data_IF_369543051874
#
_entry.id   IF_369543051874
#
_cell.length_a   1.000
_cell.length_b   1.000
_cell.length_c   1.000
_cell.angle_alpha   90.00
_cell.angle_beta   90.00
_cell.angle_gamma   90.00
#
_symmetry.space_group_name_H-M   'P 1'
#
loop_
_entity.id
_entity.type
_entity.pdbx_description
1 polymer ?
#
# COMPACT_ATOMS: atom_id res chain seq x y z
N UNK A 1 22.27 -2.20 -13.53
CA UNK A 1 22.73 -1.32 -12.57
C UNK A 1 21.55 -1.74 -11.44
N UNK A 2 22.06 -1.33 -10.35
CA UNK A 2 21.28 -1.83 -9.14
C UNK A 2 20.45 -1.11 -8.53
N UNK A 3 18.99 -0.96 -8.35
CA UNK A 3 18.48 -0.02 -7.45
C UNK A 3 18.55 0.93 -6.44
N UNK A 4 19.82 0.03 -5.45
CA UNK A 4 20.11 0.93 -4.56
C UNK A 4 20.86 2.33 -4.82
N UNK A 5 21.49 1.61 -5.99
CA UNK A 5 22.40 2.94 -6.14
C UNK A 5 22.14 4.20 -6.66
N UNK A 6 20.64 3.69 -7.73
CA UNK A 6 19.67 5.58 -7.97
C UNK A 6 19.32 5.87 -6.29
N UNK A 7 18.95 4.93 -5.65
CA UNK A 7 18.28 6.08 -4.52
C UNK A 7 19.47 6.55 -3.40
N UNK A 8 20.79 5.97 -3.43
CA UNK A 8 21.79 6.83 -3.09
C UNK A 8 21.94 7.90 -3.68
N UNK A 9 22.27 7.90 -4.98
CA UNK A 9 22.46 8.68 -5.94
C UNK A 9 21.35 9.87 -6.12
N UNK A 10 20.29 9.76 -5.73
CA UNK A 10 19.21 10.95 -5.02
C UNK A 10 19.05 11.56 -4.11
N UNK A 11 19.53 10.76 -2.61
CA UNK A 11 19.99 11.24 -1.95
C UNK A 11 20.94 12.08 -1.71
N UNK A 12 22.13 11.91 -2.52
CA UNK A 12 23.08 12.79 -2.98
C UNK A 12 23.04 14.00 -3.16
N UNK A 13 21.98 14.20 -4.42
CA UNK A 13 22.43 15.01 -5.63
C UNK A 13 20.92 16.19 -5.23
N UNK A 14 19.88 15.39 -4.45
CA UNK A 14 18.74 15.97 -4.23
C UNK A 14 18.79 17.36 -3.34
N UNK A 15 18.77 18.54 -3.25
CA UNK A 15 19.00 19.70 -2.93
C UNK A 15 17.75 20.37 -1.87
N UNK A 16 16.54 19.23 -2.48
CA UNK A 16 14.76 19.20 -1.57
C UNK A 16 14.89 18.17 -0.54
N UNK A 17 14.09 18.18 0.27
CA UNK A 17 13.53 17.94 1.74
C UNK A 17 12.80 16.77 1.52
N UNK A 18 12.03 16.63 0.82
CA UNK A 18 11.12 15.74 -0.25
C UNK A 18 11.61 14.57 -0.41
N UNK A 19 10.96 13.35 -0.16
CA UNK A 19 11.14 11.70 -0.62
C UNK A 19 12.60 11.58 -0.52
N UNK A 20 13.29 11.84 0.90
CA UNK A 20 14.04 11.35 1.55
C UNK A 20 14.18 10.28 2.69
N UNK A 21 12.82 10.39 3.26
CA UNK A 21 12.04 9.93 3.80
C UNK A 21 11.87 8.32 3.18
N UNK A 22 11.11 8.76 2.22
CA UNK A 22 10.95 7.31 0.94
C UNK A 22 12.08 6.68 0.24
N UNK A 23 13.04 7.53 0.25
CA UNK A 23 14.36 6.14 -0.33
C UNK A 23 14.82 5.82 0.45
N UNK A 24 14.82 6.06 2.26
CA UNK A 24 15.86 5.80 3.39
C UNK A 24 14.43 4.48 3.64
N UNK A 25 13.60 4.69 3.34
CA UNK A 25 12.56 3.29 3.43
C UNK A 25 12.94 2.09 2.14
N UNK A 26 13.14 2.37 1.12
CA UNK A 26 13.14 1.44 -0.10
C UNK A 26 14.55 1.20 0.44
N UNK A 27 15.53 2.00 0.93
CA UNK A 27 17.16 1.30 1.01
C UNK A 27 16.97 0.16 2.12
N UNK A 28 16.05 1.02 3.19
CA UNK A 28 15.79 -0.64 4.38
C UNK A 28 15.33 -1.36 3.99
N UNK A 29 14.41 -1.52 3.36
CA UNK A 29 13.41 -2.89 2.24
C UNK A 29 14.63 -3.76 1.41
N UNK A 30 15.25 -2.90 0.48
CA UNK A 30 16.33 -3.60 0.35
C UNK A 30 17.91 -4.54 0.77
N UNK A 31 18.22 -3.62 2.12
CA UNK A 31 18.67 -4.07 2.40
C UNK A 31 17.97 -5.66 3.71
N UNK A 32 16.88 -5.60 4.44
CA UNK A 32 15.67 -6.71 4.50
C UNK A 32 15.70 -8.09 3.90
N UNK A 33 16.04 -7.29 2.56
CA UNK A 33 16.01 -8.60 1.22
C UNK A 33 17.02 -9.03 1.15
N UNK A 34 18.11 -8.73 1.56
CA UNK A 34 19.38 -8.97 1.31
C UNK A 34 19.65 -9.16 2.77
N UNK A 35 18.99 -9.87 3.75
CA UNK A 35 19.15 -10.24 5.26
C UNK A 35 20.11 -9.29 6.19
N UNK A 36 20.23 -8.11 5.31
CA UNK A 36 21.36 -7.37 5.97
C UNK A 36 20.46 -6.25 7.40
N UNK A 37 20.31 -6.99 8.48
CA UNK A 37 19.98 -6.46 9.31
C UNK A 37 20.56 -5.37 10.25
N UNK A 38 21.54 -4.97 10.19
CA UNK A 38 22.64 -3.97 10.13
C UNK A 38 22.00 -2.67 9.61
N UNK A 39 21.90 -2.71 8.12
CA UNK A 39 21.79 -1.82 7.41
C UNK A 39 20.05 -1.40 7.37
N UNK A 40 19.19 -2.71 7.31
CA UNK A 40 17.73 -2.29 7.53
C UNK A 40 17.78 -1.23 8.80
N UNK A 41 18.29 -1.34 9.84
CA UNK A 41 18.26 -0.64 11.44
C UNK A 41 18.61 1.07 10.48
N UNK A 42 20.06 0.55 10.35
CA UNK A 42 20.55 2.05 10.28
C UNK A 42 19.97 3.22 8.84
N UNK A 43 18.88 2.94 7.97
CA UNK A 43 18.38 3.27 7.16
C UNK A 43 16.77 3.42 7.81
N UNK A 44 16.42 2.67 8.19
CA UNK A 44 15.21 3.58 9.61
C UNK A 44 15.57 4.27 10.20
N UNK A 45 16.75 4.45 10.85
CA UNK A 45 17.08 5.64 11.46
C UNK A 45 17.34 6.51 10.96
N UNK A 46 17.88 6.79 9.78
CA UNK A 46 18.55 7.92 8.80
C UNK A 46 16.38 8.39 8.24
N UNK A 47 15.61 7.49 7.69
CA UNK A 47 14.31 7.81 7.54
C UNK A 47 13.59 8.55 8.32
N UNK A 48 13.92 8.10 9.94
CA UNK A 48 13.03 9.14 11.10
C UNK A 48 13.81 10.28 10.87
N UNK A 49 15.23 10.71 10.89
CA UNK A 49 15.69 11.54 10.85
C UNK A 49 15.89 12.54 9.71
N UNK A 50 15.60 12.26 8.66
CA UNK A 50 16.08 12.90 7.38
C UNK A 50 14.87 13.51 6.41
N UNK A 51 14.86 14.47 5.82
CA UNK A 51 13.72 15.53 5.03
C UNK A 51 12.65 16.02 6.05
N UNK A 52 11.60 15.98 5.31
CA UNK A 52 10.38 16.25 6.16
C UNK A 52 9.40 15.70 5.59
N UNK A 53 7.94 15.47 6.30
CA UNK A 53 7.05 14.50 6.13
C UNK A 53 5.92 14.95 5.63
N UNK A 54 6.00 15.49 4.18
CA UNK A 54 5.08 16.47 3.96
C UNK A 54 3.86 15.87 3.07
N UNK A 55 4.48 15.64 1.85
CA UNK A 55 4.41 14.12 1.09
C UNK A 55 3.66 13.08 1.56
N UNK A 56 2.97 12.48 0.81
CA UNK A 56 2.02 11.21 1.25
C UNK A 56 3.36 10.02 1.49
N UNK A 57 4.03 9.91 0.54
CA UNK A 57 4.75 9.05 0.26
C UNK A 57 5.63 9.20 1.45
N UNK A 58 6.67 10.39 2.04
CA UNK A 58 7.60 10.48 3.56
C UNK A 58 6.98 10.78 4.57
N UNK A 59 5.10 10.95 4.75
CA UNK A 59 4.36 10.21 5.98
C UNK A 59 4.65 8.94 5.77
N UNK A 60 4.47 8.06 4.66
CA UNK A 60 4.15 6.50 5.12
C UNK A 60 5.35 6.22 5.33
N UNK A 61 6.48 6.13 5.14
CA UNK A 61 7.64 6.04 5.13
C UNK A 61 8.45 6.46 6.73
N UNK A 62 7.80 7.71 7.06
CA UNK A 62 7.93 7.85 8.10
C UNK A 62 7.09 7.24 9.37
N UNK A 63 6.02 6.75 9.10
CA UNK A 63 5.32 6.12 10.03
C UNK A 63 5.52 4.85 10.27
N UNK A 64 5.72 4.11 8.94
CA UNK A 64 6.25 2.42 9.20
C UNK A 64 7.41 2.41 9.82
N UNK A 65 8.22 3.43 9.70
CA UNK A 65 9.56 3.29 10.41
C UNK A 65 9.08 3.55 11.51
N UNK A 66 8.69 4.76 12.07
CA UNK A 66 8.02 4.52 13.10
C UNK A 66 7.75 3.67 14.68
N UNK A 67 6.53 3.25 13.78
CA UNK A 67 6.11 1.94 14.54
C UNK A 67 6.93 0.66 14.74
N UNK A 68 8.33 1.01 13.90
CA UNK A 68 9.64 0.26 14.37
C UNK A 68 9.35 -1.39 13.73
N UNK A 69 7.89 -2.05 13.22
CA UNK A 69 7.50 -2.91 12.33
C UNK A 69 8.44 -3.65 11.85
N UNK A 70 9.39 -4.65 11.73
CA UNK A 70 9.93 -5.05 10.86
C UNK A 70 8.93 -5.73 9.63
N UNK A 71 9.04 -5.50 8.67
CA UNK A 71 8.07 -6.04 7.53
C UNK A 71 8.08 -7.97 7.23
N UNK A 72 7.03 -8.36 7.29
CA UNK A 72 6.87 -9.66 6.53
C UNK A 72 7.90 -9.68 5.26
N UNK A 73 8.62 -10.52 5.44
CA UNK A 73 9.43 -10.52 3.99
C UNK A 73 8.47 -10.93 2.71
N UNK A 74 7.89 -11.64 2.88
CA UNK A 74 6.92 -12.30 1.72
C UNK A 74 5.49 -11.23 1.43
N UNK A 75 5.00 -10.12 2.18
CA UNK A 75 4.12 -9.64 1.98
C UNK A 75 4.90 -8.24 1.44
N UNK A 76 6.11 -7.88 2.08
CA UNK A 76 7.04 -6.41 1.38
C UNK A 76 7.72 -7.04 -0.17
N UNK A 77 8.19 -8.65 -0.55
CA UNK A 77 8.02 -9.10 -1.77
C UNK A 77 6.95 -9.01 -2.90
N UNK A 78 5.84 -9.21 -2.14
CA UNK A 78 4.39 -9.06 -3.17
C UNK A 78 3.75 -7.54 -3.18
N UNK A 79 4.08 -6.74 -2.43
CA UNK A 79 4.01 -5.17 -3.03
C UNK A 79 4.92 -5.07 -3.93
N UNK A 80 6.46 -5.33 -3.58
CA UNK A 80 7.34 -4.50 -4.86
C UNK A 80 7.11 -5.30 -5.97
N UNK A 81 6.88 -6.57 -6.25
CA UNK A 81 5.88 -7.03 -7.24
C UNK A 81 4.94 -6.59 -8.44
N UNK A 82 4.00 -5.76 -6.95
CA UNK A 82 2.60 -5.14 -7.54
C UNK A 82 3.68 -3.91 -8.12
N UNK A 83 4.04 -3.05 -7.85
CA UNK A 83 4.34 -2.03 -7.93
C UNK A 83 5.13 -2.04 -9.33
N UNK A 84 6.05 -3.44 -9.43
CA UNK A 84 6.54 -3.18 -11.00
C UNK A 84 5.40 -4.13 -11.76
N UNK A 85 4.18 -4.12 -11.47
CA UNK A 85 3.50 -4.67 -12.65
C UNK A 85 3.34 -6.47 -12.80
N UNK A 86 4.27 -6.97 -11.52
CA UNK A 86 4.61 -8.63 -11.46
C UNK A 86 3.30 -9.01 -11.48
N UNK A 87 2.05 -8.78 -11.10
CA UNK A 87 1.02 -9.74 -10.75
C UNK A 87 1.24 -11.33 -10.45
N UNK A 88 1.35 -11.86 -11.71
CA UNK A 88 1.18 -13.23 -11.42
C UNK A 88 2.33 -13.98 -10.76
N UNK A 89 3.79 -13.23 -10.52
CA UNK A 89 4.39 -13.56 -9.66
C UNK A 89 3.86 -13.39 -8.43
N UNK A 90 3.65 -11.93 -7.91
CA UNK A 90 2.74 -11.44 -6.42
C UNK A 90 1.86 -12.52 -6.75
N UNK A 91 0.86 -12.99 -7.33
CA UNK A 91 -0.15 -14.20 -7.06
C UNK A 91 0.90 -15.51 -6.68
N UNK A 92 1.63 -16.06 -7.70
CA UNK A 92 2.25 -17.45 -6.83
C UNK A 92 2.92 -17.20 -5.48
N UNK A 93 3.73 -16.40 -5.05
CA UNK A 93 4.25 -15.46 -3.77
C UNK A 93 3.54 -15.87 -2.67
N UNK A 94 1.97 -14.97 -2.91
CA UNK A 94 1.54 -14.85 -1.59
C UNK A 94 0.35 -16.08 -1.32
N UNK A 95 -0.53 -16.63 -2.22
CA UNK A 95 -1.41 -17.44 -2.30
C UNK A 95 -1.92 -18.86 -1.92
N UNK A 96 -0.28 -19.61 -1.82
CA UNK A 96 0.27 -20.48 -0.64
C UNK A 96 -0.12 -19.77 0.56
N UNK A 97 -0.02 -19.27 1.02
CA UNK A 97 0.77 -18.78 2.55
C UNK A 97 -0.83 -17.99 2.98
N UNK A 98 -2.09 -17.54 2.63
CA UNK A 98 -3.23 -17.02 2.56
C UNK A 98 -3.73 -17.46 3.80
N UNK A 99 -3.86 -19.00 3.82
CA UNK A 99 -4.80 -19.59 4.96
C UNK A 99 -3.99 -18.89 6.42
N UNK A 100 -2.41 -18.87 6.31
CA UNK A 100 -1.46 -18.79 7.23
C UNK A 100 -1.90 -17.18 8.12
N UNK A 101 -1.85 -16.18 6.92
CA UNK A 101 -1.86 -14.58 7.46
C UNK A 101 -3.43 -14.62 7.53
N UNK A 102 -4.38 -15.30 7.57
CA UNK A 102 -5.70 -15.05 7.68
C UNK A 102 -5.90 -15.15 9.24
N UNK A 103 -5.25 -15.61 9.76
CA UNK A 103 -4.88 -16.41 11.32
C UNK A 103 -3.97 -15.64 12.05
N UNK A 104 -3.41 -14.74 11.30
CA UNK A 104 -2.13 -13.90 11.88
C UNK A 104 -2.65 -12.75 11.95
N UNK A 105 -3.10 -12.21 13.46
CA UNK A 105 -3.61 -10.75 13.80
C UNK A 105 -2.36 -9.72 13.23
N UNK A 106 -1.53 -9.61 13.18
CA UNK A 106 -0.37 -8.88 12.95
C UNK A 106 -0.30 -8.49 11.50
N UNK A 107 -0.46 -9.91 10.32
CA UNK A 107 -0.52 -9.74 9.32
C UNK A 107 -1.53 -10.25 7.91
N UNK A 108 -2.93 -10.00 8.88
CA UNK A 108 -3.81 -10.42 7.67
C UNK A 108 -4.65 -9.24 7.49
N UNK A 109 -4.55 -8.03 8.21
CA UNK A 109 -5.26 -7.18 6.98
C UNK A 109 -4.04 -6.53 6.20
N UNK A 110 -2.28 -6.48 6.01
CA UNK A 110 -1.89 -6.29 5.13
C UNK A 110 -2.03 -7.07 4.15
N UNK A 111 -2.07 -8.76 4.46
CA UNK A 111 -2.19 -9.69 3.33
C UNK A 111 -3.42 -9.74 2.66
N UNK A 112 -4.59 -9.74 3.39
CA UNK A 112 -5.82 -9.52 2.27
C UNK A 112 -6.26 -7.94 1.61
N UNK A 113 -5.13 -6.80 1.92
CA UNK A 113 -5.13 -5.97 1.11
C UNK A 113 -4.24 -6.01 -0.06
N UNK A 114 -3.19 -6.90 0.15
CA UNK A 114 -1.88 -7.06 -0.98
C UNK A 114 -2.96 -8.06 -1.66
N UNK A 115 -3.34 -8.98 -1.68
CA UNK A 115 -4.25 -10.19 -2.05
C UNK A 115 -5.30 -9.17 -3.10
N UNK A 116 -6.14 -8.51 -2.61
CA UNK A 116 -7.29 -7.85 -3.03
C UNK A 116 -6.45 -7.00 -4.67
N UNK A 117 -5.30 -6.52 -4.14
CA UNK A 117 -4.15 -5.55 -5.37
C UNK A 117 -4.10 -6.06 -6.10
N UNK A 118 -3.72 -7.28 -5.93
CA UNK A 118 -3.15 -8.86 -6.77
C UNK A 118 -4.45 -8.91 -7.91
N UNK A 119 -5.24 -10.06 -7.07
CA UNK A 119 -6.25 -10.10 -8.05
C UNK A 119 -6.86 -9.11 -8.64
N UNK A 120 -6.90 -7.54 -8.57
CA UNK A 120 -7.54 -6.80 -9.14
C UNK A 120 -6.56 -6.27 -10.62
N UNK A 121 -5.31 -6.76 -10.42
CA UNK A 121 -3.77 -6.52 -11.15
C UNK A 121 -4.34 -7.70 -12.07
N UNK A 122 -4.72 -8.63 -11.97
CA UNK A 122 -5.29 -10.00 -12.54
C UNK A 122 -6.68 -10.09 -13.33
N UNK A 123 -7.39 -8.85 -13.23
CA UNK A 123 -8.66 -9.01 -13.54
C UNK A 123 -9.82 -9.96 -13.15
N UNK A 124 -9.25 -10.41 -12.05
CA UNK A 124 -9.89 -11.41 -11.04
C UNK A 124 -11.15 -10.47 -10.09
N UNK A 125 -11.95 -10.07 -10.81
CA UNK A 125 -12.18 -8.73 -10.07
C UNK A 125 -13.50 -9.69 -8.60
N UNK A 126 -14.35 -10.33 -8.84
CA UNK A 126 -14.88 -11.07 -7.40
C UNK A 126 -14.34 -11.22 -6.77
N UNK A 127 -12.45 -11.97 -6.57
CA UNK A 127 -11.70 -12.25 -5.45
C UNK A 127 -11.46 -11.27 -5.06
N UNK A 128 -10.92 -9.80 -5.79
CA UNK A 128 -10.40 -8.69 -5.45
C UNK A 128 -11.22 -8.02 -4.60
N UNK A 129 -12.74 -8.19 -4.37
CA UNK A 129 -13.58 -7.25 -3.69
C UNK A 129 -14.46 -8.61 -2.92
N UNK A 130 -13.91 -9.36 -2.40
CA UNK A 130 -13.71 -10.12 -1.23
C UNK A 130 -12.85 -10.00 -0.32
N UNK A 131 -11.45 -9.83 -1.01
CA UNK A 131 -10.07 -9.79 -0.12
C UNK A 131 -10.22 -8.07 0.24
N UNK A 132 -11.03 -7.06 -0.60
CA UNK A 132 -11.18 -5.63 -0.13
C UNK A 132 -11.76 -5.68 0.60
N UNK A 133 -13.17 -6.46 1.40
CA UNK A 133 -14.28 -6.88 2.07
C UNK A 133 -13.73 -7.07 3.34
N UNK A 134 -12.58 -7.81 3.27
CA UNK A 134 -12.03 -8.49 4.53
C UNK A 134 -10.47 -7.90 4.95
N UNK A 135 -10.46 -6.85 4.24
CA UNK A 135 -9.43 -6.09 4.38
C UNK A 135 -10.38 -4.80 5.34
N UNK A 136 -11.99 -4.68 5.19
CA UNK A 136 -12.65 -3.37 5.77
C UNK A 136 -12.90 -4.28 7.22
N UNK A 137 -12.98 -5.72 7.23
CA UNK A 137 -13.76 -6.20 8.49
C UNK A 137 -12.62 -6.36 9.66
N UNK A 138 -11.62 -6.36 9.16
CA UNK A 138 -10.19 -6.59 9.91
C UNK A 138 -10.02 -5.63 10.53
N UNK A 139 -10.07 -4.27 9.79
CA UNK A 139 -9.72 -2.82 10.18
C UNK A 139 -11.33 -2.67 11.42
N UNK A 140 -11.10 -3.05 12.14
CA UNK A 140 -11.91 -2.77 13.58
C UNK A 140 -12.62 -0.79 13.59
N UNK A 141 -10.88 -0.33 13.35
CA UNK A 141 -11.05 1.29 13.56
C UNK A 141 -11.95 2.04 12.20
N UNK A 142 -11.81 1.25 11.07
CA UNK A 142 -12.38 2.10 9.85
C UNK A 142 -10.99 3.01 9.78
N UNK A 143 -10.04 3.35 9.96
CA UNK A 143 -9.09 4.17 10.40
C UNK A 143 -7.67 4.10 8.98
N UNK A 144 -7.51 2.47 8.72
CA UNK A 144 -6.27 2.02 8.34
C UNK A 144 -6.33 2.43 7.37
N UNK A 145 -5.67 2.90 6.39
CA UNK A 145 -4.94 3.54 5.33
C UNK A 145 -5.07 2.33 3.99
N UNK A 146 -4.90 1.06 4.44
CA UNK A 146 -5.30 -0.43 3.53
C UNK A 146 -6.63 -0.37 3.24
N UNK A 147 -7.47 -0.75 4.49
CA UNK A 147 -8.86 -0.35 4.61
C UNK A 147 -9.61 0.62 3.79
N UNK A 148 -9.32 1.95 4.07
CA UNK A 148 -9.85 3.31 3.29
C UNK A 148 -9.52 3.26 1.78
N UNK A 149 -8.58 2.79 1.79
CA UNK A 149 -8.50 2.31 0.41
C UNK A 149 -8.85 0.99 -0.52
N UNK A 150 -9.09 -0.11 0.45
CA UNK A 150 -9.76 -0.99 -0.41
C UNK A 150 -11.21 -0.69 -0.85
N UNK A 151 -12.03 -0.05 0.08
CA UNK A 151 -13.17 0.47 -0.37
C UNK A 151 -13.04 1.48 -1.53
N UNK A 152 -12.05 2.67 -1.65
CA UNK A 152 -11.76 3.40 -3.29
C UNK A 152 -11.51 2.32 -4.06
N UNK A 153 -10.57 0.69 -3.87
CA UNK A 153 -10.90 0.04 -5.07
C UNK A 153 -11.54 -1.10 -5.20
N UNK A 154 -12.92 -1.35 -4.52
CA UNK A 154 -13.87 -1.66 -4.71
C UNK A 154 -14.61 -0.99 -5.66
N UNK A 155 -14.73 0.39 -5.31
CA UNK A 155 -15.65 1.47 -6.23
C UNK A 155 -15.20 1.40 -7.93
N UNK A 156 -13.72 1.33 -7.75
CA UNK A 156 -13.14 1.13 -9.03
C UNK A 156 -13.05 -0.21 -10.09
N UNK A 157 -13.44 -0.91 -8.87
CA UNK A 157 -13.76 -2.30 -9.82
C UNK A 157 -15.31 -2.19 -10.20
N UNK A 158 -16.73 -2.12 -9.58
CA UNK A 158 -17.59 -1.91 -9.72
C UNK A 158 -17.46 -0.69 -11.06
N UNK A 159 -17.13 0.39 -11.14
CA UNK A 159 -17.29 0.97 -12.79
C UNK A 159 -16.45 0.64 -13.83
N UNK A 160 -15.15 -0.46 -13.47
CA UNK A 160 -14.69 -1.24 -14.67
C UNK A 160 -15.94 -2.40 -15.23
N UNK A 161 -16.40 -2.44 -13.72
CA UNK A 161 -17.94 -3.62 -14.36
C UNK A 161 -19.09 -2.83 -14.92
N UNK A 162 -18.93 -1.88 -15.33
CA UNK A 162 -20.45 -1.06 -15.27
C UNK A 162 -21.53 -1.04 -14.31
N UNK A 163 -21.05 -1.48 -13.10
CA UNK A 163 -22.01 -1.54 -11.67
C UNK A 163 -21.91 -0.20 -11.40
N UNK A 164 -22.34 0.85 -11.89
CA UNK A 164 -22.17 2.46 -11.73
C UNK A 164 -23.27 2.35 -9.88
N UNK A 165 -24.06 1.84 -10.07
CA UNK A 165 -24.84 1.71 -8.44
C UNK A 165 -23.37 1.87 -7.67
N UNK A 166 -23.33 0.44 -7.77
CA UNK A 166 -22.22 0.04 -6.26
C UNK A 166 -20.68 0.85 -6.46
N UNK A 167 -20.83 1.46 -8.00
CA UNK A 167 -19.78 2.13 -7.65
C UNK A 167 -19.70 3.34 -6.68
N UNK A 168 -20.97 3.94 -7.49
CA UNK A 168 -21.28 5.17 -6.31
C UNK A 168 -21.06 5.31 -5.35
N UNK A 169 -22.11 4.19 -4.49
CA UNK A 169 -21.97 3.79 -3.48
C UNK A 169 -20.96 3.78 -2.70
N UNK A 170 -20.09 3.42 -3.39
CA UNK A 170 -18.37 2.98 -2.22
C UNK A 170 -17.09 4.62 -2.58
N UNK A 171 -17.76 4.82 -3.41
CA UNK A 171 -17.15 6.58 -3.87
C UNK A 171 -18.00 7.05 -2.83
N UNK A 172 -19.35 7.20 -2.07
CA UNK A 172 -19.59 7.91 -1.47
C UNK A 172 -19.43 7.82 -0.04
N UNK A 173 -19.09 6.29 0.26
CA UNK A 173 -18.25 5.84 1.36
C UNK A 173 -16.95 6.21 1.85
N UNK A 174 -15.97 6.30 0.79
CA UNK A 174 -14.86 6.85 1.15
C UNK A 174 -14.94 8.36 1.39
N UNK A 175 -15.83 9.19 0.61
CA UNK A 175 -15.94 10.34 1.20
C UNK A 175 -16.59 11.02 2.93
N UNK A 176 -16.78 9.95 3.44
CA UNK A 176 -16.92 9.81 4.41
C UNK A 176 -16.28 9.14 5.63
N UNK A 177 -15.16 8.05 4.85
CA UNK A 177 -13.96 8.07 6.00
C UNK A 177 -13.15 9.13 6.37
N UNK A 178 -12.55 8.88 7.31
CA UNK A 178 -11.66 9.40 8.35
C UNK A 178 -10.14 8.48 8.42
N UNK A 179 -9.26 8.32 7.47
CA UNK A 179 -8.27 7.82 7.78
C UNK A 179 -7.20 8.24 7.82
N UNK A 180 -5.58 7.45 8.67
CA UNK A 180 -4.97 7.96 9.65
C UNK A 180 -3.82 8.78 8.64
N UNK A 181 -3.90 8.29 7.18
CA UNK A 181 -3.07 8.92 5.76
C UNK A 181 -4.06 9.07 4.79
N UNK A 182 -3.42 9.86 3.69
CA UNK A 182 -3.96 10.02 2.66
C UNK A 182 -5.58 10.38 2.32
N UNK A 183 -5.93 11.10 3.39
CA UNK A 183 -7.37 11.62 3.89
C UNK A 183 -7.67 12.53 2.15
N UNK A 184 -7.02 13.06 1.71
CA UNK A 184 -6.75 14.20 0.33
C UNK A 184 -7.07 13.21 -0.45
N UNK A 185 -6.04 12.92 -0.77
CA UNK A 185 -5.97 11.68 -2.16
C UNK A 185 -6.70 10.74 -2.53
N UNK A 186 -7.66 10.24 -1.46
CA UNK A 186 -8.75 9.18 -1.39
C UNK A 186 -9.87 9.98 -2.01
N UNK A 187 -10.05 11.05 -0.73
CA UNK A 187 -11.32 11.62 -1.26
C UNK A 187 -10.99 12.36 -2.70
N UNK A 188 -10.13 13.20 -3.44
CA UNK A 188 -9.76 13.05 -4.90
C UNK A 188 -10.13 12.61 -5.55
N UNK A 189 -9.76 11.05 -5.49
CA UNK A 189 -10.06 9.91 -6.54
C UNK A 189 -11.35 9.27 -6.35
N UNK A 190 -11.77 9.45 -5.17
CA UNK A 190 -13.41 9.25 -5.11
C UNK A 190 -14.72 10.45 -6.06
N UNK A 191 -13.93 11.79 -5.58
CA UNK A 191 -14.79 12.88 -6.65
C UNK A 191 -14.61 12.78 -7.81
N UNK A 192 -13.36 11.99 -8.30
CA UNK A 192 -13.39 11.73 -9.74
C UNK A 192 -14.10 10.82 -10.25
N UNK A 193 -13.98 9.91 -9.38
CA UNK A 193 -14.73 8.62 -9.66
C UNK A 193 -16.30 9.16 -9.63
N UNK A 194 -16.99 9.58 -9.13
CA UNK A 194 -18.45 10.66 -8.96
C UNK A 194 -18.42 11.02 -10.19
N UNK A 195 -17.29 12.14 -10.62
CA UNK A 195 -17.65 12.51 -11.88
C UNK A 195 -17.24 12.02 -12.99
N UNK A 196 -16.91 10.46 -13.20
CA UNK A 196 -17.13 9.85 -14.29
C UNK A 196 -18.54 8.79 -14.65
N UNK A 197 -18.88 8.32 -13.55
CA UNK A 197 -20.36 7.49 -13.78
C UNK A 197 -21.14 8.24 -13.65
N UNK A 198 -21.25 9.56 -13.45
CA UNK A 198 -22.43 10.84 -13.80
C UNK A 198 -22.66 11.86 -15.15
N UNK A 199 -21.90 10.96 -16.29
CA UNK A 199 -22.03 11.66 -17.15
C UNK A 199 -22.78 10.48 -18.35
#
# INVERSE_FOLDING_TARGET
MNAKNYFNDFLFLAKGSSYKKECYQKLSWIALLMDDQKSWENYRKLCLNAGNALLDEDKQAHDEMLMGLKPDTVLLKARLLCDGSLADRAYELLAPKMKSYYLNPKWRLEAVYRMGRICQLKNLSAEALHYFQDAWDFDLTHSDPMSCNAVLQSGLIYESLGDYQQAEDKYREVLQLKPRQYSRSLHQKAKAGLSRIQK
#
